data_IF_203391094784
#
_entry.id   IF_203391094784
#
_cell.length_a   1.000
_cell.length_b   1.000
_cell.length_c   1.000
_cell.angle_alpha   90.00
_cell.angle_beta   90.00
_cell.angle_gamma   90.00
#
_symmetry.space_group_name_H-M   'P 1'
#
loop_
_entity.id
_entity.type
_entity.pdbx_description
1 polymer ?
#
# COMPACT_ATOMS: atom_id res chain seq x y z
N UNK A 1 -14.79 15.63 -9.56
CA UNK A 1 -14.17 14.90 -9.93
C UNK A 1 -14.27 12.97 -9.43
N UNK A 2 -13.55 12.17 -10.04
CA UNK A 2 -13.76 10.71 -9.38
C UNK A 2 -12.57 10.77 -8.21
N UNK A 3 -12.77 10.39 -7.44
CA UNK A 3 -10.99 10.71 -6.71
C UNK A 3 -9.96 9.67 -7.16
N UNK A 4 -9.14 9.79 -7.94
CA UNK A 4 -8.05 9.11 -8.07
C UNK A 4 -7.31 8.15 -7.10
N UNK A 5 -7.60 7.21 -6.67
CA UNK A 5 -7.29 6.20 -5.81
C UNK A 5 -5.38 5.59 -6.67
N UNK A 6 -4.86 5.08 -5.48
CA UNK A 6 -3.18 4.46 -6.01
C UNK A 6 -3.45 3.29 -4.84
N UNK A 7 -3.24 2.08 -4.90
CA UNK A 7 -3.06 1.09 -4.47
C UNK A 7 -1.31 0.46 -4.84
N UNK A 8 -0.48 0.65 -3.78
CA UNK A 8 0.69 0.30 -3.26
C UNK A 8 0.95 -0.71 -2.52
N UNK A 9 1.61 -2.16 -3.24
CA UNK A 9 1.79 -3.39 -1.95
C UNK A 9 2.71 -3.97 -2.93
N UNK A 10 2.91 -5.12 -2.19
CA UNK A 10 4.21 -5.95 -2.53
C UNK A 10 3.19 -6.57 -3.94
N UNK A 11 4.20 -7.31 -4.77
CA UNK A 11 3.72 -8.65 -5.72
C UNK A 11 3.08 -9.76 -4.77
N UNK A 12 2.11 -9.51 -4.34
CA UNK A 12 1.55 -10.41 -3.24
C UNK A 12 -0.06 -9.83 -3.11
N UNK A 13 -1.02 -10.84 -2.71
CA UNK A 13 -2.48 -10.51 -2.03
C UNK A 13 -2.27 -10.00 -1.20
N UNK A 14 -1.61 -10.64 0.20
CA UNK A 14 -1.72 -10.19 1.40
C UNK A 14 -2.95 -8.80 1.70
N UNK A 15 -2.48 -8.02 2.66
CA UNK A 15 -3.63 -7.44 3.02
C UNK A 15 -4.49 -6.29 1.41
N UNK A 16 -3.41 -6.44 0.76
CA UNK A 16 -4.41 -5.39 -0.09
C UNK A 16 -5.35 -6.03 -1.64
N UNK A 17 -5.28 -7.38 -1.39
CA UNK A 17 -6.46 -7.89 -2.01
C UNK A 17 -7.73 -7.53 -1.57
N UNK A 18 -8.17 -7.63 -0.43
CA UNK A 18 -9.31 -6.66 -0.49
C UNK A 18 -9.37 -5.70 -0.54
N UNK A 19 -8.86 -4.58 -0.74
CA UNK A 19 -9.04 -3.28 -1.39
C UNK A 19 -9.41 -3.40 -2.72
N UNK A 20 -8.60 -4.53 -3.53
CA UNK A 20 -8.58 -4.95 -4.91
C UNK A 20 -9.91 -5.29 -5.03
N UNK A 21 -10.54 -6.40 -4.41
CA UNK A 21 -12.11 -6.69 -4.92
C UNK A 21 -12.81 -5.79 -4.37
N UNK A 22 -12.90 -4.84 -3.19
CA UNK A 22 -13.42 -3.57 -2.95
C UNK A 22 -14.13 -2.49 -4.35
N UNK A 23 -12.65 -2.69 -4.80
CA UNK A 23 -12.36 -1.38 -5.85
C UNK A 23 -13.36 -2.05 -7.07
N UNK A 24 -13.17 -3.58 -7.09
CA UNK A 24 -13.54 -3.79 -8.58
C UNK A 24 -15.50 -4.16 -8.26
N UNK A 25 -15.76 -4.71 -7.25
CA UNK A 25 -17.06 -4.82 -6.77
C UNK A 25 -18.00 -3.12 -6.90
N UNK A 26 -16.99 -2.20 -6.66
CA UNK A 26 -17.96 -1.02 -6.32
C UNK A 26 -17.20 -0.06 -7.93
N UNK A 27 -17.35 -0.71 -9.08
CA UNK A 27 -16.69 -0.66 -10.13
C UNK A 27 -15.82 0.93 -10.41
N UNK A 28 -14.98 1.06 -9.33
CA UNK A 28 -13.87 1.99 -8.87
C UNK A 28 -12.79 1.53 -9.77
N UNK A 29 -12.56 3.17 -10.62
CA UNK A 29 -11.16 3.07 -11.29
C UNK A 29 -9.79 2.90 -10.24
N UNK A 30 -9.22 2.46 -10.43
CA UNK A 30 -7.83 2.58 -9.37
C UNK A 30 -6.39 2.50 -10.29
N UNK A 31 -5.82 2.48 -9.34
CA UNK A 31 -3.71 2.27 -9.83
C UNK A 31 -3.24 1.03 -9.11
N UNK A 32 -3.11 -0.10 -9.42
CA UNK A 32 -2.65 -0.86 -8.42
C UNK A 32 -1.08 -0.78 -8.40
N UNK A 33 -0.22 -0.61 -8.37
CA UNK A 33 1.05 -0.27 -7.82
C UNK A 33 1.66 -1.42 -7.16
N UNK A 34 2.37 -2.21 -7.52
CA UNK A 34 2.71 -3.52 -7.39
C UNK A 34 4.40 -3.03 -7.34
N UNK A 35 5.50 -3.50 -5.90
CA UNK A 35 6.38 -3.27 -5.48
C UNK A 35 7.29 -4.57 -5.37
N UNK A 36 8.08 -4.67 -5.47
CA UNK A 36 9.07 -5.83 -5.29
C UNK A 36 9.58 -5.61 -3.76
N UNK A 37 10.34 -6.57 -3.21
CA UNK A 37 10.55 -6.55 -1.55
C UNK A 37 12.21 -5.54 -2.00
N UNK A 38 12.82 -6.14 -3.08
CA UNK A 38 14.21 -5.17 -3.29
C UNK A 38 14.00 -3.95 -3.50
N UNK A 39 13.04 -3.42 -3.41
CA UNK A 39 12.78 -1.96 -4.02
C UNK A 39 12.17 -1.02 -2.97
N UNK A 40 11.63 -1.91 -1.29
CA UNK A 40 11.06 -1.49 -0.32
C UNK A 40 12.55 -0.90 0.39
N UNK A 41 13.43 -0.97 0.48
CA UNK A 41 14.07 0.25 1.16
C UNK A 41 14.69 1.40 0.71
N UNK A 42 14.56 1.45 -0.79
CA UNK A 42 14.45 2.51 -1.43
C UNK A 42 12.76 3.41 -1.25
N UNK A 43 11.89 2.81 -0.91
CA UNK A 43 10.60 3.26 -1.08
C UNK A 43 10.20 3.65 1.05
N UNK A 44 10.50 3.05 1.67
CA UNK A 44 10.63 3.45 3.25
C UNK A 44 10.86 4.76 3.71
N UNK A 45 12.19 5.69 3.04
CA UNK A 45 11.58 6.60 3.61
C UNK A 45 10.71 7.70 3.04
N UNK A 46 9.86 8.21 4.16
CA UNK A 46 8.63 8.88 4.10
C UNK A 46 7.05 7.87 3.56
N UNK A 47 7.18 6.52 3.40
CA UNK A 47 6.02 5.62 3.66
C UNK A 47 5.87 4.82 4.82
N UNK A 48 5.05 5.25 5.55
CA UNK A 48 4.83 4.23 6.65
C UNK A 48 3.84 3.04 6.45
N UNK A 49 3.95 1.91 6.47
CA UNK A 49 3.46 0.99 5.89
C UNK A 49 2.57 0.44 7.09
N UNK A 50 2.10 1.08 8.23
CA UNK A 50 1.97 0.34 9.45
C UNK A 50 2.99 0.81 10.38
N UNK A 51 3.31 1.94 10.75
CA UNK A 51 4.42 1.56 11.94
C UNK A 51 3.99 2.83 12.57
N UNK A 52 3.47 2.82 13.78
CA UNK A 52 3.81 3.36 15.02
C UNK A 52 5.19 3.53 15.89
N UNK A 53 5.59 3.68 14.84
CA UNK A 53 7.40 3.66 14.86
C UNK A 53 7.97 4.98 15.68
N UNK A 54 7.32 5.36 16.66
CA UNK A 54 7.74 6.45 17.13
C UNK A 54 7.35 6.30 18.95
N UNK A 55 7.48 5.22 19.02
CA UNK A 55 7.41 4.89 20.14
C UNK A 55 8.55 3.55 20.78
N UNK A 56 9.04 3.15 19.59
CA UNK A 56 10.20 1.83 20.00
C UNK A 56 12.13 2.26 19.90
N UNK A 57 12.07 4.05 19.34
CA UNK A 57 13.32 4.69 19.71
C UNK A 57 13.72 4.90 21.42
N UNK A 58 13.32 4.38 22.70
CA UNK A 58 13.44 4.65 23.68
C UNK A 58 13.48 3.60 24.26
N UNK A 59 14.24 2.75 24.43
CA UNK A 59 15.28 2.04 25.25
C UNK A 59 16.38 1.44 24.89
#
# INVERSE_FOLDING_TARGET
MPAKYKLTYFDARGTAEIARQLFVLAAQSYEDIRISVADWPKLKPGKAFIALSRYFDSY
#
